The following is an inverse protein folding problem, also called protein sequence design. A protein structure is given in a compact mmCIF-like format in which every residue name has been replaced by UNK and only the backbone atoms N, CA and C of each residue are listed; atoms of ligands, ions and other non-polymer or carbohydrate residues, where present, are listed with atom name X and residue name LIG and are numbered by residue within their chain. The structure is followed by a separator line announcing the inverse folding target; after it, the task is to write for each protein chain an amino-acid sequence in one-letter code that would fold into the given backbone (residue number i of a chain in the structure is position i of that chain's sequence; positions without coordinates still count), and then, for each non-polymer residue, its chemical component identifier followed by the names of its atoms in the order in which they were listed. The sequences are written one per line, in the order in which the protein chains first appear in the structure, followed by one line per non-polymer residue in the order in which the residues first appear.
data_IF_928388978003
#
_entry.id   IF_928388978003
#
_cell.length_a   1.000
_cell.length_b   1.000
_cell.length_c   1.000
_cell.angle_alpha   90.00
_cell.angle_beta   90.00
_cell.angle_gamma   90.00
#
_symmetry.space_group_name_H-M   'P 1'
#
loop_
_entity.id
_entity.type
_entity.pdbx_description
1 polymer ?
#
# COMPACT_ATOMS: atom_id res chain seq x y z
N UNK A 1 -12.39 3.40 -22.72
CA UNK A 1 -13.34 2.14 -22.92
C UNK A 1 -13.51 1.33 -24.01
N UNK A 2 -13.75 1.64 -25.12
CA UNK A 2 -14.08 0.89 -26.26
C UNK A 2 -13.21 0.76 -26.98
N UNK A 3 -12.43 1.45 -27.42
CA UNK A 3 -10.51 0.83 -27.59
C UNK A 3 -9.87 -0.04 -26.79
N UNK A 4 -10.28 -0.46 -25.08
CA UNK A 4 -9.41 -1.04 -24.24
C UNK A 4 -10.04 -2.28 -24.86
N UNK A 5 -11.22 -2.09 -25.40
CA UNK A 5 -12.24 -3.55 -25.27
C UNK A 5 -12.24 -4.51 -26.24
N UNK A 6 -12.16 -3.38 -27.52
CA UNK A 6 -11.67 -3.90 -29.26
C UNK A 6 -9.92 -4.63 -29.16
N UNK A 7 -9.37 -3.70 -29.28
CA UNK A 7 -7.91 -3.92 -29.35
C UNK A 7 -7.79 -5.59 -28.55
N UNK A 8 -8.07 -5.67 -27.11
CA UNK A 8 -7.79 -6.47 -26.73
C UNK A 8 -8.81 -7.88 -26.54
N UNK A 9 -9.53 -7.50 -27.27
CA UNK A 9 -11.14 -8.83 -26.81
C UNK A 9 -10.60 -10.13 -27.25
N UNK A 10 -9.47 -10.39 -28.71
CA UNK A 10 -9.53 -11.57 -28.67
C UNK A 10 -8.41 -12.23 -27.94
N UNK A 11 -7.62 -11.48 -26.98
CA UNK A 11 -6.56 -12.09 -25.85
C UNK A 11 -7.72 -12.83 -24.39
N UNK A 12 -7.54 -14.62 -24.66
CA UNK A 12 -8.30 -15.30 -23.31
C UNK A 12 -8.11 -15.11 -21.79
N UNK A 13 -6.74 -14.64 -21.83
CA UNK A 13 -6.32 -14.48 -20.57
C UNK A 13 -6.91 -13.05 -19.97
N UNK A 14 -7.52 -12.49 -20.41
CA UNK A 14 -8.45 -11.13 -20.03
C UNK A 14 -9.76 -12.14 -18.94
N UNK A 15 -9.64 -11.41 -17.97
CA UNK A 15 -11.01 -12.27 -17.17
C UNK A 15 -11.99 -11.21 -16.96
N UNK A 16 -11.56 -10.07 -16.50
CA UNK A 16 -12.40 -8.48 -16.47
C UNK A 16 -11.95 -7.78 -16.61
N UNK A 17 -13.17 -6.54 -17.26
CA UNK A 17 -12.93 -5.25 -17.27
C UNK A 17 -12.92 -4.38 -16.19
N UNK A 18 -11.33 -3.55 -16.13
CA UNK A 18 -11.66 -2.75 -15.03
C UNK A 18 -12.29 -1.08 -15.38
N UNK A 19 -13.19 -0.84 -14.78
CA UNK A 19 -13.83 0.54 -15.01
C UNK A 19 -12.76 1.70 -14.43
N UNK A 20 -12.35 1.62 -13.29
CA UNK A 20 -11.63 2.96 -12.75
C UNK A 20 -10.89 2.42 -11.74
N UNK A 21 -10.07 3.27 -11.31
CA UNK A 21 -8.81 3.13 -10.31
C UNK A 21 -8.71 4.63 -9.52
N UNK A 22 -9.39 4.34 -8.12
CA UNK A 22 -9.25 5.01 -6.78
C UNK A 22 -9.61 6.66 -7.15
N UNK A 23 -10.79 6.97 -8.20
CA UNK A 23 -11.27 7.49 -8.48
C UNK A 23 -12.32 8.66 -7.80
N UNK A 24 -12.25 8.00 -6.66
CA UNK A 24 -13.41 9.09 -5.34
C UNK A 24 -11.78 9.39 -4.38
N UNK A 25 -10.82 9.78 -5.06
CA UNK A 25 -9.82 10.37 -4.36
C UNK A 25 -10.06 11.96 -4.11
N UNK A 26 -10.41 12.49 -5.21
CA UNK A 26 -11.03 13.31 -5.79
C UNK A 26 -12.13 13.74 -5.14
N UNK A 27 -13.01 13.06 -4.00
CA UNK A 27 -14.80 13.07 -3.87
C UNK A 27 -15.68 12.29 -4.86
N UNK A 28 -16.62 12.45 -4.89
CA UNK A 28 -17.79 12.30 -5.53
C UNK A 28 -18.54 13.24 -5.96
N UNK A 29 -19.51 12.75 -7.27
CA UNK A 29 -19.89 13.75 -7.82
C UNK A 29 -21.17 12.90 -8.85
N UNK A 30 -22.43 13.72 -8.96
CA UNK A 30 -23.23 12.87 -9.45
C UNK A 30 -22.89 11.86 -10.92
N UNK A 31 -22.12 13.43 -11.54
CA UNK A 31 -21.68 13.10 -13.04
C UNK A 31 -20.15 11.79 -12.92
N UNK A 32 -19.94 11.02 -11.87
CA UNK A 32 -18.73 10.49 -11.86
C UNK A 32 -19.73 9.32 -11.83
N UNK A 33 -20.78 9.10 -10.95
CA UNK A 33 -21.93 7.61 -10.61
C UNK A 33 -22.64 7.53 -11.99
N UNK A 34 -23.17 8.62 -12.84
CA UNK A 34 -23.63 8.50 -13.92
C UNK A 34 -22.39 7.47 -15.06
N UNK A 35 -21.22 8.21 -15.06
CA UNK A 35 -20.22 7.71 -16.22
C UNK A 35 -19.94 6.42 -15.69
N UNK A 36 -19.76 6.06 -14.45
CA UNK A 36 -19.55 4.63 -13.80
C UNK A 36 -21.04 3.47 -14.89
N UNK A 37 -22.16 4.04 -14.47
CA UNK A 37 -23.20 3.14 -14.94
C UNK A 37 -23.03 2.90 -16.73
N UNK A 38 -22.73 4.05 -17.42
CA UNK A 38 -22.75 4.36 -18.37
C UNK A 38 -21.22 3.31 -19.19
N UNK A 39 -20.61 3.52 -18.53
CA UNK A 39 -19.39 2.07 -19.27
C UNK A 39 -19.49 1.29 -18.70
N UNK A 40 -20.15 0.75 -17.81
CA UNK A 40 -20.94 -0.81 -17.22
C UNK A 40 -21.65 -1.21 -18.31
N UNK A 41 -22.39 -0.66 -19.10
CA UNK A 41 -23.66 0.00 -20.06
C UNK A 41 -22.61 -0.91 -21.24
N UNK A 42 -21.65 0.46 -21.98
CA UNK A 42 -20.92 0.11 -22.89
C UNK A 42 -19.78 -1.24 -22.65
N UNK A 43 -19.42 -1.62 -21.48
CA UNK A 43 -18.96 -2.71 -21.12
C UNK A 43 -19.32 -3.94 -21.96
N UNK A 44 -20.86 -3.89 -21.29
CA UNK A 44 -22.16 -5.12 -21.63
C UNK A 44 -22.34 -5.25 -22.86
N UNK A 45 -22.43 -4.15 -24.03
CA UNK A 45 -22.75 -3.87 -25.13
C UNK A 45 -21.83 -4.45 -26.27
N UNK A 46 -20.56 -4.49 -25.58
CA UNK A 46 -19.29 -4.77 -26.63
C UNK A 46 -18.59 -6.50 -25.90
N UNK A 47 -18.75 -6.80 -24.92
CA UNK A 47 -18.10 -7.71 -24.24
C UNK A 47 -19.06 -8.70 -22.95
N UNK A 48 -20.57 -8.52 -23.44
CA UNK A 48 -21.10 -9.56 -22.30
C UNK A 48 -20.60 -11.20 -21.78
N UNK A 49 -19.55 -11.41 -22.06
CA UNK A 49 -18.99 -12.28 -21.44
C UNK A 49 -18.04 -12.18 -20.73
N UNK A 50 -17.31 -11.32 -20.43
CA UNK A 50 -16.58 -10.72 -19.09
C UNK A 50 -16.88 -9.80 -18.27
N UNK A 51 -16.50 -10.68 -16.90
CA UNK A 51 -16.86 -9.51 -15.63
C UNK A 51 -16.47 -8.59 -15.61
N UNK A 52 -16.87 -7.20 -15.05
CA UNK A 52 -16.69 -6.27 -15.08
C UNK A 52 -16.19 -5.89 -13.30
N UNK A 53 -15.25 -4.75 -12.91
CA UNK A 53 -14.81 -4.66 -11.63
C UNK A 53 -13.94 -3.33 -11.50
N UNK A 54 -14.12 -2.93 -10.14
CA UNK A 54 -13.64 -1.16 -10.23
C UNK A 54 -12.75 -1.65 -8.57
N UNK A 55 -11.51 -0.40 -8.67
CA UNK A 55 -10.82 -0.42 -8.11
C UNK A 55 -10.77 0.69 -6.89
N UNK A 56 -11.87 0.73 -5.76
CA UNK A 56 -12.22 1.18 -5.01
C UNK A 56 -10.84 1.92 -3.95
N UNK A 57 -10.50 3.44 -3.61
CA UNK A 57 -9.39 3.73 -2.50
C UNK A 57 -10.36 3.31 -1.48
N UNK A 58 -9.18 2.77 -0.33
CA UNK A 58 -9.23 2.09 1.17
C UNK A 58 -10.53 2.49 1.98
N UNK A 59 -10.88 4.03 2.26
CA UNK A 59 -12.05 4.44 2.51
C UNK A 59 -13.58 4.98 1.78
N UNK A 60 -13.41 4.16 1.05
CA UNK A 60 -14.84 4.06 0.00
C UNK A 60 -15.78 3.66 1.16
N UNK A 61 -16.95 4.39 1.47
CA UNK A 61 -17.93 3.32 2.05
C UNK A 61 -18.76 2.61 1.19
N UNK A 62 -18.39 1.67 1.83
CA UNK A 62 -19.54 0.68 1.32
C UNK A 62 -20.84 0.38 0.82
N UNK A 63 -21.65 1.38 1.40
CA UNK A 63 -22.92 2.12 1.17
C UNK A 63 -23.30 3.21 0.43
N UNK A 64 -21.85 3.36 -0.32
CA UNK A 64 -22.11 4.28 -1.44
C UNK A 64 -22.65 3.99 -2.46
N UNK A 65 -22.89 4.87 -3.82
CA UNK A 65 -23.55 5.08 -4.49
C UNK A 65 -22.76 4.35 -5.95
N UNK A 66 -21.13 4.30 -5.82
CA UNK A 66 -20.27 3.22 -6.64
C UNK A 66 -20.46 1.84 -6.31
N UNK A 67 -20.94 1.37 -5.37
CA UNK A 67 -20.99 -0.07 -4.99
C UNK A 67 -22.49 -0.83 -5.69
N UNK A 68 -22.45 -1.80 -6.63
CA UNK A 68 -23.19 -2.63 -7.17
C UNK A 68 -23.46 -1.93 -8.41
N UNK A 69 -22.03 -1.48 -9.08
CA UNK A 69 -22.43 -1.04 -10.96
C UNK A 69 -21.60 -2.26 -11.13
N UNK A 70 -20.57 -2.77 -10.48
CA UNK A 70 -19.50 -3.67 -11.23
C UNK A 70 -20.13 -4.94 -10.84
N UNK A 71 -19.52 -6.50 -11.71
CA UNK A 71 -20.10 -7.43 -11.16
C UNK A 71 -19.00 -7.99 -9.93
N UNK A 72 -18.14 -7.55 -9.76
CA UNK A 72 -17.19 -7.71 -8.73
C UNK A 72 -16.88 -6.54 -7.80
N UNK A 73 -15.70 -6.51 -7.15
CA UNK A 73 -15.74 -5.12 -6.03
C UNK A 73 -14.38 -5.67 -6.06
N UNK A 74 -13.12 -4.74 -6.08
CA UNK A 74 -11.64 -4.57 -5.42
C UNK A 74 -11.39 -3.50 -4.32
N UNK A 75 -10.63 -3.27 -3.01
CA UNK A 75 -10.10 -2.11 -2.71
C UNK A 75 -8.66 -2.27 -3.25
N UNK A 76 -7.83 -0.92 -3.16
CA UNK A 76 -6.29 -0.72 -3.16
C UNK A 76 -6.49 -0.42 -1.52
N UNK A 77 -5.91 -1.54 -0.85
CA UNK A 77 -5.46 -1.55 0.57
C UNK A 77 -4.56 -1.86 1.10
N UNK A 78 -3.91 -0.62 2.00
CA UNK A 78 -2.38 -0.29 2.34
C UNK A 78 -2.49 -0.65 4.28
N UNK A 79 -3.46 -1.45 4.85
CA UNK A 79 -3.04 -1.25 6.03
C UNK A 79 -1.46 -1.50 6.90
N UNK A 80 -0.98 -0.97 7.31
CA UNK A 80 0.77 -1.21 7.42
C UNK A 80 1.73 -0.65 6.59
N UNK A 81 0.67 0.52 6.00
CA UNK A 81 1.68 1.31 4.90
C UNK A 81 1.45 2.38 5.31
N UNK A 82 0.17 3.07 4.70
CA UNK A 82 -0.09 4.42 4.53
C UNK A 82 -0.88 4.77 5.51
N UNK A 83 -1.19 4.08 6.66
CA UNK A 83 -2.63 3.86 8.10
C UNK A 83 -2.21 2.28 8.42
N UNK A 84 -3.21 2.34 9.64
CA UNK A 84 -3.13 1.65 10.54
C UNK A 84 -2.43 0.42 10.61
N UNK A 85 -2.41 -0.89 10.81
CA UNK A 85 -1.54 -2.04 11.55
C UNK A 85 -1.96 -3.36 10.43
N UNK A 86 -0.66 -3.76 10.03
CA UNK A 86 -0.57 -4.95 8.89
C UNK A 86 -1.95 -6.01 9.08
N UNK A 87 -2.13 -6.01 10.66
CA UNK A 87 -2.82 -7.35 10.75
C UNK A 87 -3.60 -6.88 11.36
N UNK A 88 -4.53 -5.78 10.73
CA UNK A 88 -5.78 -5.02 10.39
C UNK A 88 -6.32 -5.54 9.21
N UNK A 89 -5.64 -6.11 8.53
CA UNK A 89 -6.23 -6.54 7.03
C UNK A 89 -7.24 -7.73 7.02
N UNK A 90 -6.69 -9.02 7.58
CA UNK A 90 -7.83 -9.97 8.16
C UNK A 90 -8.99 -9.88 8.82
N UNK A 91 -8.63 -9.09 9.91
CA UNK A 91 -10.41 -8.85 10.49
C UNK A 91 -11.34 -7.64 9.40
N UNK A 92 -10.12 -6.92 8.80
CA UNK A 92 -11.42 -6.10 7.85
C UNK A 92 -11.96 -6.73 6.83
N UNK A 93 -11.00 -7.74 6.08
CA UNK A 93 -11.65 -8.64 5.21
C UNK A 93 -12.87 -9.34 5.70
N UNK A 94 -12.77 -10.04 6.79
CA UNK A 94 -13.45 -11.03 7.64
C UNK A 94 -14.99 -9.96 7.70
N UNK A 95 -14.44 -9.06 8.43
CA UNK A 95 -15.85 -8.15 8.97
C UNK A 95 -16.71 -7.34 7.67
N UNK A 96 -15.99 -7.11 6.51
CA UNK A 96 -16.68 -6.72 5.41
C UNK A 96 -17.36 -7.46 4.92
N UNK A 97 -16.66 -9.11 4.45
CA UNK A 97 -17.61 -10.23 4.02
C UNK A 97 -18.58 -10.90 5.17
N UNK A 98 -18.96 -10.44 6.61
CA UNK A 98 -19.68 -10.69 6.77
C UNK A 98 -21.06 -9.88 7.04
N UNK A 99 -20.39 -8.77 6.45
CA UNK A 99 -21.56 -7.32 6.52
C UNK A 99 -22.07 -7.11 5.10
N UNK A 100 -21.27 -7.65 4.30
CA UNK A 100 -21.46 -7.57 2.91
C UNK A 100 -21.59 -8.91 2.12
N UNK A 101 -22.12 -9.65 2.55
CA UNK A 101 -21.79 -10.83 1.65
C UNK A 101 -22.49 -11.20 0.08
N UNK A 102 -23.25 -10.24 -0.26
CA UNK A 102 -23.70 -10.16 -1.68
C UNK A 102 -22.59 -9.60 -2.54
N UNK A 103 -21.17 -8.75 -1.95
CA UNK A 103 -20.53 -8.74 -2.48
C UNK A 103 -19.49 -9.36 -2.76
N UNK A 104 -18.78 -9.59 -4.02
CA UNK A 104 -17.71 -10.60 -4.02
C UNK A 104 -16.50 -9.34 -4.37
N UNK A 105 -15.85 -9.38 -3.14
CA UNK A 105 -14.80 -8.50 -2.70
C UNK A 105 -13.19 -9.17 -3.36
N UNK A 106 -12.14 -8.12 -3.62
CA UNK A 106 -11.17 -8.63 -4.05
C UNK A 106 -10.21 -7.49 -3.33
N UNK A 107 -8.87 -7.67 -3.68
CA UNK A 107 -7.68 -6.54 -3.09
C UNK A 107 -7.07 -6.20 -4.23
N UNK A 108 -7.41 -5.07 -4.94
CA UNK A 108 -6.39 -4.60 -6.15
C UNK A 108 -5.54 -4.07 -6.14
N UNK A 109 -4.84 -3.41 -4.75
CA UNK A 109 -3.71 -2.95 -4.52
C UNK A 109 -3.33 -3.73 -3.47
N UNK A 110 -1.85 -3.60 -3.05
CA UNK A 110 -1.32 -4.12 -1.07
C UNK A 110 0.04 -4.17 -1.67
N UNK A 111 0.95 -3.78 -0.50
CA UNK A 111 2.16 -3.54 -0.83
C UNK A 111 3.13 -2.60 -0.06
N UNK A 112 4.41 -2.20 0.28
CA UNK A 112 4.70 -1.06 0.64
C UNK A 112 5.97 -1.63 0.33
N UNK A 113 6.93 0.08 0.41
CA UNK A 113 8.07 0.21 0.18
C UNK A 113 9.41 -0.41 0.65
N UNK A 114 10.69 -0.99 -0.36
CA UNK A 114 11.86 -2.09 0.15
C UNK A 114 12.61 -1.33 -0.86
N UNK A 115 13.43 -1.13 0.18
CA UNK A 115 14.81 -0.45 -0.79
C UNK A 115 15.92 -1.72 -0.16
N UNK A 116 16.22 -2.12 -1.60
CA UNK A 116 17.39 -3.12 -1.29
C UNK A 116 18.76 -2.91 -0.41
N UNK A 117 19.02 -1.22 0.18
CA UNK A 117 20.28 -1.42 0.55
C UNK A 117 19.92 -0.58 1.95
N UNK A 118 19.01 -0.83 2.54
CA UNK A 118 18.13 -0.25 3.96
C UNK A 118 17.63 -1.34 4.17
N UNK A 119 17.83 -2.07 5.68
CA UNK A 119 18.19 -3.11 6.36
C UNK A 119 18.09 -2.90 7.89
N UNK A 120 17.17 -3.49 8.89
CA UNK A 120 17.02 -3.77 9.69
C UNK A 120 16.53 -4.44 10.80
N UNK A 121 17.25 -5.47 11.92
CA UNK A 121 17.30 -6.52 12.73
C UNK A 121 15.63 -5.91 13.58
N UNK A 122 15.20 -5.03 13.78
CA UNK A 122 13.71 -4.95 14.28
C UNK A 122 12.82 -3.95 13.20
N UNK A 123 12.61 -4.21 12.29
CA UNK A 123 11.71 -3.44 11.08
C UNK A 123 10.58 -3.03 11.77
N UNK A 124 10.19 -1.67 11.17
CA UNK A 124 9.22 -0.76 11.38
C UNK A 124 8.83 -0.69 10.31
N UNK A 125 7.21 -0.39 10.50
CA UNK A 125 6.13 0.93 8.82
C UNK A 125 7.30 1.69 9.10
N UNK A 126 7.21 2.44 7.53
CA UNK A 126 7.85 2.97 6.91
C UNK A 126 9.71 3.71 7.34
N UNK A 127 10.13 2.17 7.56
CA UNK A 127 11.40 2.56 7.61
C UNK A 127 12.28 1.85 6.44
N UNK A 128 11.64 1.57 5.00
CA UNK A 128 11.48 1.49 4.01
C UNK A 128 12.66 0.14 3.89
N UNK A 129 12.72 -0.80 4.65
CA UNK A 129 13.47 -1.91 4.60
C UNK A 129 13.34 -2.79 3.85
N UNK A 130 14.20 -3.90 3.35
CA UNK A 130 14.02 -4.69 2.59
C UNK A 130 13.05 -6.27 3.68
N UNK A 131 13.48 -5.68 4.95
CA UNK A 131 13.20 -6.67 5.82
C UNK A 131 11.36 -6.14 6.47
N UNK A 132 11.17 -4.87 6.19
CA UNK A 132 9.76 -4.55 6.53
C UNK A 132 8.97 -5.00 5.53
N UNK A 133 9.61 -4.86 4.27
CA UNK A 133 8.97 -5.41 3.00
C UNK A 133 8.69 -6.62 2.89
N UNK A 134 9.11 -7.19 3.34
CA UNK A 134 9.44 -9.23 3.54
C UNK A 134 8.31 -9.13 4.37
N UNK A 135 8.39 -8.94 5.68
CA UNK A 135 7.40 -8.82 6.77
C UNK A 135 5.95 -8.66 6.44
N UNK A 136 5.69 -7.76 5.65
CA UNK A 136 4.24 -7.17 5.46
C UNK A 136 4.09 -8.22 4.32
N UNK A 137 4.68 -8.95 3.45
CA UNK A 137 4.22 -9.90 2.75
C UNK A 137 4.26 -11.21 2.92
N UNK A 138 4.46 -11.79 3.94
CA UNK A 138 4.77 -12.60 4.62
C UNK A 138 3.15 -12.88 5.64
N UNK A 139 2.57 -11.69 6.10
CA UNK A 139 1.50 -11.28 6.74
C UNK A 139 0.94 -11.50 5.23
N UNK A 140 0.53 -10.43 4.74
CA UNK A 140 -0.66 -10.54 3.84
C UNK A 140 -0.99 -12.23 2.97
N UNK A 141 0.06 -12.50 2.41
CA UNK A 141 0.11 -14.02 1.88
C UNK A 141 -0.50 -15.05 2.87
N UNK A 142 -0.14 -15.17 3.67
CA UNK A 142 -1.02 -15.54 4.76
C UNK A 142 -2.72 -15.61 4.79
N UNK A 143 -2.73 -13.69 5.42
CA UNK A 143 -4.07 -13.52 5.33
C UNK A 143 -4.94 -13.76 3.90
N UNK A 144 -4.66 -13.97 3.03
CA UNK A 144 -5.20 -14.17 1.93
C UNK A 144 -5.11 -16.11 1.74
N UNK A 145 -4.37 -16.62 1.89
CA UNK A 145 -4.11 -18.38 2.09
C UNK A 145 -5.63 -18.71 2.70
N UNK A 146 -5.43 -17.73 3.84
CA UNK A 146 -6.66 -18.46 4.94
C UNK A 146 -8.06 -17.45 4.30
N UNK A 147 -8.14 -17.21 3.32
CA UNK A 147 -9.32 -16.52 2.94
C UNK A 147 -10.02 -16.31 1.40
N UNK A 148 -10.08 -17.91 1.35
CA UNK A 148 -10.36 -18.72 -0.31
C UNK A 148 -11.74 -17.69 -1.18
N UNK A 149 -12.44 -17.25 -0.56
CA UNK A 149 -13.02 -16.42 -0.81
C UNK A 149 -12.98 -14.97 -1.31
N UNK A 150 -11.57 -14.49 -0.97
CA UNK A 150 -11.19 -13.07 -1.84
C UNK A 150 -11.02 -13.48 -3.61
N UNK A 151 -11.71 -13.09 -3.74
CA UNK A 151 -11.48 -13.01 -5.79
C UNK A 151 -9.88 -12.70 -6.52
N UNK A 152 -9.79 -12.06 -6.06
CA UNK A 152 -8.27 -11.23 -6.37
C UNK A 152 -7.76 -10.46 -5.66
N UNK A 153 -6.23 -10.61 -5.58
CA UNK A 153 -4.97 -10.10 -4.53
C UNK A 153 -4.12 -10.33 -5.51
N UNK A 154 -3.94 -8.81 -5.48
CA UNK A 154 -2.78 -7.65 -6.60
C UNK A 154 -1.99 -7.31 -5.87
N UNK A 155 -0.81 -7.87 -5.80
CA UNK A 155 0.15 -6.87 -5.00
C UNK A 155 0.43 -5.74 -5.90
N UNK A 156 0.98 -4.40 -5.40
CA UNK A 156 1.14 -3.25 -6.30
C UNK A 156 2.59 -3.46 -5.54
N UNK A 157 3.83 -3.56 -6.32
CA UNK A 157 3.92 -4.00 -7.62
C UNK A 157 5.28 -4.94 -7.76
N UNK A 158 4.90 -5.61 -9.19
CA UNK A 158 5.96 -6.50 -9.78
C UNK A 158 7.55 -6.08 -9.19
N UNK A 159 7.65 -4.84 -10.34
CA UNK A 159 8.67 -4.10 -10.39
C UNK A 159 8.68 -2.58 -9.47
N UNK A 160 9.82 -2.12 -9.10
CA UNK A 160 9.78 -0.68 -9.12
C UNK A 160 9.90 0.13 -10.34
N UNK A 161 9.64 1.17 -10.04
CA UNK A 161 8.93 2.09 -11.33
C UNK A 161 9.50 3.72 -10.86
N UNK A 162 9.71 4.30 -12.28
CA UNK A 162 10.02 5.72 -12.62
C UNK A 162 8.34 6.57 -11.66
N UNK A 163 8.61 7.33 -11.03
CA UNK A 163 7.36 7.98 -10.62
C UNK A 163 8.12 10.01 -9.81
N UNK A 164 7.94 10.03 -10.89
CA UNK A 164 8.58 11.93 -10.45
C UNK A 164 8.01 13.12 -9.61
N UNK A 165 6.65 12.20 -8.75
CA UNK A 165 6.19 12.80 -7.83
C UNK A 165 6.91 12.47 -6.42
N UNK A 166 7.69 11.41 -6.36
CA UNK A 166 7.82 11.01 -5.16
C UNK A 166 8.98 11.04 -5.04
N UNK A 167 9.48 11.01 -3.70
CA UNK A 167 11.00 11.44 -2.84
C UNK A 167 10.84 10.19 -2.31
N UNK A 168 10.01 9.20 -1.14
CA UNK A 168 10.09 8.46 -0.70
C UNK A 168 11.20 7.34 -0.24
N UNK A 169 11.93 7.21 1.16
CA UNK A 169 12.74 6.61 1.49
C UNK A 169 14.05 7.50 1.08
N UNK A 170 14.49 8.22 0.66
CA UNK A 170 15.29 9.29 0.14
C UNK A 170 16.31 8.64 -1.46
N UNK A 171 15.31 8.33 -2.35
CA UNK A 171 14.64 7.52 -3.40
C UNK A 171 14.22 8.74 -4.19
N UNK A 172 14.52 9.73 -4.75
CA UNK A 172 13.85 10.64 -5.69
C UNK A 172 13.36 10.22 -6.85
N UNK A 173 12.07 10.54 -7.03
CA UNK A 173 11.82 10.05 -9.10
C UNK A 173 11.50 8.53 -8.77
N UNK A 174 11.05 7.77 -7.87
CA UNK A 174 10.42 6.15 -7.77
C UNK A 174 9.87 6.11 -6.94
N UNK A 175 8.87 5.12 -7.66
CA UNK A 175 8.33 3.95 -6.68
C UNK A 175 8.96 2.78 -6.66
N UNK A 176 9.61 2.33 -4.55
CA UNK A 176 10.22 1.11 -4.28
C UNK A 176 9.18 0.50 -3.74
N UNK A 177 8.19 0.06 -4.33
CA UNK A 177 6.82 -0.84 -3.86
C UNK A 177 7.23 -2.19 -4.86
N UNK A 178 7.98 -2.37 -5.60
CA UNK A 178 8.03 -3.63 -6.34
C UNK A 178 8.61 -4.53 -5.28
N UNK A 179 8.35 -6.10 -5.87
CA UNK A 179 8.84 -6.94 -5.69
C UNK A 179 10.52 -7.75 -6.24
N UNK A 180 10.51 -6.44 -7.30
CA UNK A 180 12.05 -6.78 -7.83
C UNK A 180 12.44 -5.03 -8.33
N UNK A 181 13.71 -5.06 -8.49
CA UNK A 181 14.24 -3.67 -8.54
C UNK A 181 13.89 -2.97 -10.10
N UNK A 182 13.70 -1.66 -10.26
CA UNK A 182 13.48 -1.01 -11.39
C UNK A 182 14.09 -1.75 -13.07
N UNK A 183 15.29 -1.85 -12.76
CA UNK A 183 16.42 -2.50 -13.79
C UNK A 183 15.59 -4.26 -14.00
N UNK A 184 14.96 -4.50 -13.17
CA UNK A 184 14.25 -6.24 -13.07
C UNK A 184 15.26 -7.19 -12.73
N UNK A 185 16.49 -6.86 -12.68
CA UNK A 185 17.67 -7.74 -12.43
C UNK A 185 17.71 -8.32 -10.84
N UNK A 186 16.92 -7.81 -9.70
CA UNK A 186 17.26 -8.24 -8.73
C UNK A 186 15.92 -8.49 -7.94
N UNK A 187 15.63 -10.00 -7.47
CA UNK A 187 14.30 -10.07 -6.90
C UNK A 187 14.86 -9.45 -5.24
N UNK A 188 14.06 -8.94 -4.38
CA UNK A 188 13.76 -8.48 -3.30
C UNK A 188 13.22 -9.88 -2.72
N UNK A 189 13.45 -10.20 -0.98
CA UNK A 189 12.91 -11.17 -0.52
C UNK A 189 11.68 -11.09 -0.08
N UNK A 190 10.72 -10.32 -0.11
CA UNK A 190 9.18 -10.17 -0.94
C UNK A 190 9.09 -11.00 -1.82
N UNK A 191 9.13 -11.04 -2.93
CA UNK A 191 9.37 -12.09 -3.95
C UNK A 191 9.39 -13.33 -3.93
N UNK A 192 10.39 -13.57 -2.71
CA UNK A 192 10.43 -15.29 -2.71
C UNK A 192 9.34 -15.66 -1.46
N UNK A 193 8.78 -14.55 -1.00
CA UNK A 193 7.49 -15.05 -0.26
C UNK A 193 6.61 -15.34 -1.11
N UNK A 194 5.76 -14.98 -2.36
CA UNK A 194 5.12 -15.45 -3.07
C UNK A 194 5.48 -16.72 -4.08
N UNK A 195 7.17 -16.62 -3.72
CA UNK A 195 7.42 -18.01 -4.45
C UNK A 195 7.11 -19.32 -3.83
N UNK A 196 7.10 -18.96 -2.62
CA UNK A 196 7.26 -20.19 -1.49
C UNK A 196 5.07 -20.63 -1.17
N UNK A 197 4.53 -19.59 -1.20
CA UNK A 197 3.12 -19.76 -1.61
C UNK A 197 2.27 -19.86 -2.99
N UNK A 198 2.85 -19.28 -4.16
CA UNK A 198 2.47 -19.82 -5.48
C UNK A 198 2.93 -20.65 -6.26
N UNK A 199 4.54 -21.02 -6.06
CA UNK A 199 5.36 -21.74 -7.42
C UNK A 199 4.48 -23.59 -6.53
N UNK A 200 4.53 -24.47 -7.68
CA UNK A 200 4.58 -25.73 -7.10
C UNK A 200 6.12 -26.64 -7.86
N UNK A 201 6.80 -25.65 -8.12
CA UNK A 201 7.83 -26.31 -8.44
C UNK A 201 8.70 -26.29 -6.66
N UNK A 202 9.51 -27.28 -5.95
CA UNK A 202 10.68 -26.91 -5.05
C UNK A 202 11.32 -25.77 -5.18
N UNK A 203 11.17 -24.82 -3.91
CA UNK A 203 12.51 -23.76 -3.64
C UNK A 203 12.56 -23.70 -1.86
N UNK A 204 13.85 -23.02 -2.25
CA UNK A 204 14.31 -22.37 -0.89
C UNK A 204 14.57 -21.41 -1.43
N UNK A 205 14.73 -20.21 -0.49
CA UNK A 205 15.20 -19.34 -0.50
C UNK A 205 15.95 -18.65 1.10
N UNK A 206 16.84 -18.37 0.93
CA UNK A 206 17.82 -17.41 2.45
C UNK A 206 17.41 -16.25 1.83
N UNK A 207 16.72 -15.42 3.16
CA UNK A 207 15.85 -14.06 3.10
C UNK A 207 17.29 -13.13 3.97
N UNK A 208 17.38 -12.00 3.49
CA UNK A 208 18.42 -10.82 4.15
C UNK A 208 19.71 -11.49 3.26
N UNK A 209 19.90 -11.61 2.43
CA UNK A 209 21.15 -11.70 1.80
C UNK A 209 22.49 -10.81 1.25
N UNK A 210 21.40 -9.28 1.94
CA UNK A 210 21.80 -7.96 1.05
C UNK A 210 22.18 -7.07 2.99
N UNK A 211 21.60 -7.94 3.69
CA UNK A 211 21.63 -7.55 4.82
C UNK A 211 22.98 -8.79 5.25
N UNK A 212 24.08 -8.52 4.36
CA UNK A 212 25.63 -9.08 4.78
C UNK A 212 26.04 -9.30 6.16
N UNK A 213 26.01 -8.16 6.78
CA UNK A 213 27.32 -7.73 7.60
C UNK A 213 26.31 -6.97 8.67
N UNK A 214 26.36 -9.05 10.29
CA UNK A 214 25.78 -8.43 11.19
C UNK A 214 26.21 -8.50 12.69
N UNK A 215 25.63 -7.85 13.43
CA UNK A 215 26.04 -7.29 14.77
C UNK A 215 25.74 -8.49 16.28
N UNK A 216 25.69 -8.52 16.90
CA UNK A 216 25.13 -9.19 17.93
C UNK A 216 26.04 -10.32 18.18
N UNK A 217 25.73 -11.21 19.59
CA UNK A 217 25.76 -12.62 19.91
C UNK A 217 24.63 -13.42 18.44
N UNK A 218 23.49 -13.23 18.73
CA UNK A 218 22.83 -14.29 17.44
C UNK A 218 22.37 -13.37 16.42
N UNK A 219 21.92 -13.92 15.47
CA UNK A 219 21.11 -13.08 14.40
C UNK A 219 20.23 -14.18 14.15
N UNK A 220 18.79 -13.33 13.95
CA UNK A 220 17.73 -14.75 12.95
C UNK A 220 18.02 -14.93 11.70
N UNK A 221 17.93 -16.02 10.86
CA UNK A 221 17.73 -16.97 9.87
C UNK A 221 16.94 -16.92 9.14
N UNK A 222 15.88 -16.34 8.26
CA UNK A 222 14.69 -16.37 7.97
C UNK A 222 15.25 -16.95 6.37
N UNK A 223 14.07 -18.49 6.37
CA UNK A 223 13.96 -18.97 4.86
C UNK A 223 13.06 -19.10 4.78
N UNK A 224 12.64 -19.01 3.08
CA UNK A 224 11.10 -19.34 2.67
C UNK A 224 11.17 -20.41 1.82
N UNK A 225 10.17 -21.33 2.43
CA UNK A 225 10.08 -23.02 1.52
C UNK A 225 8.76 -23.00 1.09
N UNK A 226 8.39 -23.77 -0.08
CA UNK A 226 7.60 -24.66 -0.46
C UNK A 226 7.33 -25.79 0.28
N UNK A 227 8.60 -26.23 0.49
CA UNK A 227 8.60 -27.79 1.28
C UNK A 227 8.59 -27.40 2.87
N UNK A 228 7.68 -28.36 3.73
CA UNK A 228 7.38 -28.50 4.62
C UNK A 228 8.78 -28.21 5.77
N UNK A 229 9.87 -29.53 5.44
CA UNK A 229 11.00 -29.28 6.59
C UNK A 229 12.40 -28.54 5.64
N UNK A 230 12.91 -27.88 6.59
CA UNK A 230 14.08 -26.65 6.35
C UNK A 230 15.31 -27.38 7.52
N UNK A 231 16.58 -27.86 6.97
CA UNK A 231 17.10 -27.75 7.65
C UNK A 231 18.61 -26.94 7.76
N UNK A 232 18.76 -25.86 8.58
CA UNK A 232 20.37 -24.95 8.15
C UNK A 232 21.22 -25.52 8.71
N UNK A 233 22.31 -25.12 7.95
CA UNK A 233 23.82 -25.67 8.06
C UNK A 233 24.66 -23.83 8.44
N UNK A 234 25.30 -23.52 9.61
CA UNK A 234 26.42 -22.77 9.49
C UNK A 234 27.87 -23.53 10.01
N UNK A 235 28.37 -22.68 8.52
CA UNK A 235 30.05 -23.51 8.21
C UNK A 235 29.77 -24.71 8.25
N UNK A 236 29.43 -25.50 7.40
CA UNK A 236 29.05 -26.87 7.56
C UNK A 236 28.34 -27.63 8.49
N UNK A 237 28.20 -26.87 9.77
CA UNK A 237 27.83 -27.85 11.31
C UNK A 237 26.44 -27.75 10.97
N UNK A 238 25.35 -28.82 11.31
CA UNK A 238 23.92 -28.53 11.39
C UNK A 238 23.62 -27.58 12.58
N UNK A 239 22.36 -26.80 12.49
CA UNK A 239 22.13 -25.54 13.58
C UNK A 239 20.86 -26.12 13.95
N UNK A 240 20.08 -26.74 13.45
CA UNK A 240 19.04 -26.52 13.36
C UNK A 240 17.88 -27.22 12.03
N UNK A 241 16.51 -28.13 12.74
CA UNK A 241 15.88 -28.97 11.57
C UNK A 241 14.50 -27.75 12.30
N UNK A 242 13.65 -27.25 10.88
CA UNK A 242 12.60 -26.53 11.50
C UNK A 242 11.14 -27.49 10.51
N UNK A 243 9.95 -27.99 10.52
CA UNK A 243 8.84 -28.27 10.24
C UNK A 243 8.01 -26.67 10.30
N UNK A 244 7.79 -26.24 9.24
CA UNK A 244 6.43 -24.85 9.12
C UNK A 244 6.32 -24.69 8.07
N UNK A 245 5.21 -23.39 7.80
CA UNK A 245 3.93 -23.44 6.49
C UNK A 245 5.09 -21.95 5.99
N UNK A 246 6.19 -22.27 4.98
CA UNK A 246 6.33 -21.34 4.28
C UNK A 246 7.77 -20.43 4.55
N UNK A 247 7.85 -20.06 6.22
CA UNK A 247 8.33 -18.89 6.60
C UNK A 247 8.90 -19.82 7.81
N UNK A 248 10.51 -20.04 8.00
CA UNK A 248 11.41 -20.59 8.49
C UNK A 248 11.82 -19.72 9.48
N UNK A 249 12.46 -19.62 10.98
CA UNK A 249 13.36 -18.89 11.34
C UNK A 249 14.14 -19.54 12.42
N UNK A 250 15.34 -19.31 11.97
CA UNK A 250 16.11 -19.87 13.35
C UNK A 250 17.14 -18.94 13.60
N UNK A 251 17.30 -18.63 15.20
CA UNK A 251 18.02 -17.92 15.96
C UNK A 251 19.55 -18.74 16.31
N UNK A 252 20.75 -18.16 15.02
CA UNK A 252 21.80 -18.53 15.35
C UNK A 252 23.84 -17.71 15.87
N UNK A 253 24.67 -18.42 16.40
CA UNK A 253 25.45 -17.26 16.98
C UNK A 253 26.18 -17.42 15.45
N UNK A 254 26.71 -16.24 14.99
CA UNK A 254 27.76 -16.46 13.97
C UNK A 254 29.28 -16.42 14.66
N UNK A 255 30.02 -17.61 13.58
CA UNK A 255 31.65 -16.97 14.20
C UNK A 255 32.01 -15.73 13.88
N UNK A 256 33.09 -14.93 14.37
CA UNK A 256 34.04 -13.46 13.54
C UNK A 256 34.45 -13.77 12.40
N UNK A 257 34.58 -12.83 11.82
CA UNK A 257 34.08 -12.82 9.83
C UNK A 257 33.06 -13.62 9.60
N UNK A 258 33.56 -14.39 8.36
CA UNK A 258 32.79 -14.94 7.28
C UNK A 258 32.03 -16.39 7.90
N UNK A 259 30.32 -16.05 7.62
CA UNK A 259 29.95 -17.22 7.92
C UNK A 259 29.41 -17.84 6.50
N UNK A 260 29.12 -19.39 6.31
CA UNK A 260 28.28 -19.81 4.75
C UNK A 260 27.04 -20.42 5.43
N UNK A 261 26.11 -20.20 5.32
CA UNK A 261 25.01 -20.72 5.92
C UNK A 261 24.31 -21.62 4.80
N UNK A 262 24.10 -22.12 5.25
CA UNK A 262 23.21 -23.08 3.78
C UNK A 262 21.92 -23.72 4.43
N UNK A 263 20.92 -23.27 3.71
CA UNK A 263 19.35 -24.01 3.72
C UNK A 263 19.07 -25.10 3.24
N UNK A 264 18.96 -26.38 3.67
CA UNK A 264 18.45 -27.44 2.40
C UNK A 264 16.96 -27.96 2.94
N UNK A 265 16.16 -28.01 1.83
CA UNK A 265 14.39 -28.46 1.89
C UNK A 265 14.62 -29.76 0.24
N UNK A 266 14.26 -31.06 1.18
CA UNK A 266 14.43 -32.00 0.32
C UNK A 266 15.75 -31.77 -0.87
N UNK A 267 15.43 -31.82 -1.90
CA UNK A 267 16.49 -32.29 -3.04
C UNK A 267 16.64 -31.17 -3.41
N UNK A 268 16.24 -29.42 -2.77
CA UNK A 268 16.54 -27.77 -3.09
C UNK A 268 17.52 -27.17 -2.17
N UNK A 269 18.43 -26.69 -2.39
CA UNK A 269 19.31 -25.74 -1.15
C UNK A 269 19.42 -24.02 -1.83
N UNK A 270 19.70 -23.79 -0.71
CA UNK A 270 20.30 -22.37 -0.67
C UNK A 270 21.30 -21.70 0.12
N UNK A 271 22.30 -20.52 -0.49
CA UNK A 271 23.47 -20.76 0.64
C UNK A 271 23.63 -18.99 0.31
N UNK A 272 24.01 -18.41 1.24
CA UNK A 272 24.33 -17.19 1.28
C UNK A 272 25.71 -16.88 2.49
N UNK A 273 26.43 -16.02 2.14
CA UNK A 273 27.93 -15.45 3.05
C UNK A 273 27.35 -14.00 3.93
N UNK A 274 27.33 -14.22 5.09
CA UNK A 274 27.29 -13.47 6.62
C UNK A 274 28.35 -12.88 6.67
N UNK A 275 28.53 -11.73 7.56
CA UNK A 275 29.97 -12.08 7.89
C UNK A 275 29.48 -10.97 9.22
N UNK A 276 30.02 -11.71 10.12
CA UNK A 276 29.68 -11.14 11.90
C UNK A 276 30.42 -9.95 11.86
N UNK A 277 30.41 -8.69 12.24
CA UNK A 277 30.98 -7.47 12.78
C UNK A 277 30.32 -6.97 13.88
N UNK A 278 31.50 -6.14 14.63
CA UNK A 278 31.31 -5.86 15.80
C UNK A 278 30.19 -4.59 16.02
N UNK A 279 29.69 -3.86 14.88
CA UNK A 279 28.58 -3.04 14.71
C UNK A 279 28.38 -2.72 12.98
N UNK A 280 27.19 -2.97 13.01
CA UNK A 280 26.37 -2.60 11.53
C UNK A 280 26.59 -1.63 10.55
N UNK A 281 27.04 -1.86 9.29
CA UNK A 281 27.56 0.15 9.08
C UNK A 281 26.52 0.74 8.67
N UNK A 282 26.86 1.80 9.35
CA UNK A 282 25.59 3.08 9.08
C UNK A 282 24.78 3.47 7.25
N UNK A 283 25.40 2.69 6.46
CA UNK A 283 24.56 2.59 5.28
C UNK A 283 23.68 1.74 5.35
N UNK A 284 23.74 1.20 5.95
CA UNK A 284 22.22 0.23 6.01
C UNK A 284 21.10 0.95 6.52
N UNK A 285 21.03 2.10 7.52
CA UNK A 285 19.98 2.67 7.58
C UNK A 285 19.57 3.98 6.93
N UNK A 286 18.55 3.84 6.96
CA UNK A 286 17.74 4.66 5.98
C UNK A 286 18.10 6.58 6.36
N UNK A 287 18.64 7.27 5.86
CA UNK A 287 19.02 8.97 6.09
C UNK A 287 17.92 9.23 6.30
N UNK A 288 17.70 10.78 7.47
CA UNK A 288 17.22 11.06 7.79
C UNK A 288 16.23 12.36 6.56
N UNK A 289 15.30 11.84 6.41
CA UNK A 289 14.42 12.56 5.48
C UNK A 289 12.92 13.05 5.85
N UNK A 290 12.30 14.10 5.83
CA UNK A 290 11.14 14.72 6.08
C UNK A 290 9.84 14.00 4.96
N UNK A 291 9.19 13.39 5.03
CA UNK A 291 8.50 12.16 4.72
C UNK A 291 7.26 13.31 4.33
N UNK A 292 6.84 13.83 5.27
CA UNK A 292 6.15 14.97 4.87
C UNK A 292 6.01 15.81 3.93
N UNK A 293 7.31 16.38 3.79
CA UNK A 293 8.02 17.16 2.17
C UNK A 293 7.75 16.27 0.78
N UNK A 294 8.74 15.39 1.23
CA UNK A 294 9.14 14.55 0.43
C UNK A 294 8.18 13.34 -0.25
N UNK A 295 6.97 12.74 0.32
CA UNK A 295 6.31 11.98 0.24
C UNK A 295 5.07 12.25 0.08
N UNK A 296 4.12 11.25 -0.31
CA UNK A 296 2.63 11.04 -0.76
C UNK A 296 2.03 11.09 0.48
N UNK A 297 1.12 11.88 1.09
CA UNK A 297 0.52 11.86 2.27
C UNK A 297 -0.28 10.92 2.58
N UNK A 298 -0.36 10.31 3.70
CA UNK A 298 -0.92 9.19 4.08
C UNK A 298 -2.12 9.17 4.39
N UNK A 299 -2.89 8.39 3.28
CA UNK A 299 -4.49 8.63 3.08
C UNK A 299 -4.99 8.12 3.84
N UNK A 300 -4.40 7.25 4.99
CA UNK A 300 -5.37 5.80 5.65
C UNK A 300 -4.96 6.33 6.92
N UNK A 301 -4.82 7.49 7.43
CA UNK A 301 -4.71 7.79 9.00
C UNK A 301 -6.21 7.44 9.22
N UNK A 302 -7.08 6.79 10.51
CA UNK A 302 -8.16 6.99 10.82
C UNK A 302 -8.34 8.27 11.40
N UNK A 303 -9.51 8.50 11.41
CA UNK A 303 -10.43 9.54 12.08
C UNK A 303 -10.28 9.10 13.77
N UNK A 304 -9.86 9.60 14.40
CA UNK A 304 -10.44 9.36 15.69
C UNK A 304 -12.05 9.73 16.07
N UNK A 305 -12.29 9.25 17.14
CA UNK A 305 -14.01 9.34 17.46
C UNK A 305 -14.29 10.50 17.82
N UNK A 306 -15.96 10.66 16.61
CA UNK A 306 -15.99 12.10 16.49
C UNK A 306 -16.46 12.35 18.22
N UNK A 307 -16.57 13.14 18.96
CA UNK A 307 -16.55 13.61 20.35
C UNK A 307 -18.12 14.80 19.13
N UNK A 308 -19.04 14.82 19.72
CA UNK A 308 -20.24 15.28 19.39
C UNK A 308 -20.27 16.89 19.92
N UNK A 309 -19.35 17.68 19.13
CA UNK A 309 -19.32 19.09 18.91
C UNK A 309 -20.03 19.57 18.32
N UNK A 310 -20.88 20.78 18.93
CA UNK A 310 -22.01 21.85 18.79
C UNK A 310 -21.84 21.82 16.83
N UNK A 311 -23.35 21.77 16.74
CA UNK A 311 -23.09 21.58 15.34
C UNK A 311 -22.47 23.01 14.74
N UNK A 312 -21.63 22.76 13.69
CA UNK A 312 -20.77 24.03 12.71
C UNK A 312 -22.01 24.73 12.12
N UNK A 313 -21.48 25.83 12.10
CA UNK A 313 -22.79 26.98 11.18
C UNK A 313 -22.39 26.51 9.25
N UNK A 314 -23.25 26.64 8.54
CA UNK A 314 -22.80 26.50 7.28
C UNK A 314 -23.91 27.55 6.48
N UNK A 315 -23.67 29.05 6.98
CA UNK A 315 -24.94 30.08 6.20
C UNK A 315 -25.09 29.76 4.33
N UNK A 316 -26.19 30.30 4.08
CA UNK A 316 -25.80 30.05 2.48
C UNK A 316 -25.56 31.25 1.90
N UNK A 317 -24.75 31.31 0.55
CA UNK A 317 -23.81 32.73 0.18
C UNK A 317 -22.78 32.60 0.71
N UNK A 318 -22.25 31.52 1.66
CA UNK A 318 -20.79 31.79 2.10
C UNK A 318 -19.86 30.95 1.93
N UNK A 319 -18.56 30.38 1.97
CA UNK A 319 -17.84 29.70 1.79
C UNK A 319 -17.87 28.58 3.02
N UNK A 320 -17.53 27.28 3.13
CA UNK A 320 -16.95 26.49 4.19
C UNK A 320 -16.38 25.48 3.73
N UNK A 321 -15.83 24.63 4.74
CA UNK A 321 -15.24 23.36 4.60
C UNK A 321 -15.94 22.63 3.81
N UNK A 322 -17.36 22.37 3.12
CA UNK A 322 -18.15 21.89 2.36
C UNK A 322 -17.60 22.17 0.65
N UNK A 323 -16.98 23.29 0.65
CA UNK A 323 -16.86 23.50 -0.73
C UNK A 323 -15.83 23.29 -1.39
N UNK A 324 -15.81 22.55 -2.75
CA UNK A 324 -14.80 22.00 -3.17
C UNK A 324 -13.32 22.82 -2.94
N UNK A 325 -11.81 22.63 -3.23
CA UNK A 325 -10.85 23.06 -3.30
C UNK A 325 -11.21 24.37 -4.75
N UNK A 326 -11.73 23.33 -5.72
CA UNK A 326 -11.92 24.45 -6.86
C UNK A 326 -13.25 25.23 -6.91
N UNK A 327 -14.16 25.30 -5.80
CA UNK A 327 -14.81 26.73 -5.56
C UNK A 327 -14.10 27.32 -4.73
N UNK A 328 -13.48 26.93 -3.35
CA UNK A 328 -12.35 28.10 -3.09
C UNK A 328 -11.67 28.53 -3.89
N UNK A 329 -11.28 28.41 -4.63
CA UNK A 329 -10.01 28.90 -5.61
C UNK A 329 -10.94 29.94 -6.91
N UNK A 330 -12.06 30.21 -6.41
CA UNK A 330 -12.78 30.88 -7.07
C UNK A 330 -12.71 32.66 -6.04
N UNK A 331 -12.64 32.45 -5.09
CA UNK A 331 -12.06 33.64 -4.72
C UNK A 331 -10.71 33.24 -3.68
N UNK A 332 -9.49 34.44 -3.92
CA UNK A 332 -8.51 34.77 -3.21
C UNK A 332 -7.86 33.59 -1.71
N UNK A 333 -8.80 34.80 -0.70
CA UNK A 333 -8.71 34.36 0.63
C UNK A 333 -9.01 33.22 0.79
N UNK A 334 -10.05 32.62 0.51
CA UNK A 334 -10.42 31.20 0.72
C UNK A 334 -10.19 30.29 0.91
N UNK A 335 -9.07 30.60 -0.48
CA UNK A 335 -8.47 29.27 -1.29
C UNK A 335 -7.05 29.74 -0.72
N UNK A 336 -6.73 30.65 0.16
CA UNK A 336 -5.91 31.00 0.96
C UNK A 336 -5.53 30.54 2.38
N UNK A 337 -6.84 30.47 2.57
CA UNK A 337 -7.13 29.92 4.31
C UNK A 337 -7.13 27.92 3.97
N UNK A 338 -7.72 27.59 2.96
CA UNK A 338 -7.54 26.29 2.48
C UNK A 338 -6.47 25.68 2.11
N UNK A 339 -5.76 26.27 1.68
CA UNK A 339 -4.76 25.57 0.99
C UNK A 339 -3.46 26.16 2.36
N UNK A 340 -3.37 27.53 3.36
CA UNK A 340 -2.56 27.36 4.40
C UNK A 340 -2.92 25.82 5.24
N UNK A 341 -4.13 25.75 5.91
CA UNK A 341 -4.67 24.49 6.44
C UNK A 341 -4.20 23.29 5.75
N UNK A 342 -4.16 22.82 4.72
CA UNK A 342 -3.76 21.86 4.10
C UNK A 342 -1.98 21.76 4.50
N UNK A 343 -1.59 22.95 4.13
CA UNK A 343 0.04 22.85 4.32
C UNK A 343 0.13 23.07 5.94
N UNK A 344 -0.50 22.97 6.58
CA UNK A 344 -0.41 22.78 8.15
C UNK A 344 0.02 21.77 8.83
N UNK A 345 -1.20 21.33 8.32
CA UNK A 345 -1.28 19.50 8.33
C UNK A 345 -0.46 18.50 7.80
N UNK A 346 -0.39 18.72 6.43
CA UNK A 346 0.27 18.01 5.91
C UNK A 346 1.99 18.22 5.04
N UNK A 347 2.36 19.51 5.47
CA UNK A 347 3.71 20.11 4.90
C UNK A 347 3.38 20.21 3.56
N UNK A 348 2.07 19.89 2.64
CA UNK A 348 2.41 19.94 1.64
C UNK A 348 1.83 21.51 0.97
N UNK A 349 2.07 22.17 -0.43
CA UNK A 349 2.04 23.37 -1.03
C UNK A 349 1.21 22.95 -2.13
N UNK A 350 -0.19 23.34 -1.94
CA UNK A 350 -1.13 22.89 -3.01
C UNK A 350 -1.33 24.35 -3.65
N UNK A 351 -1.38 24.15 -5.04
CA UNK A 351 -1.68 25.66 -5.86
C UNK A 351 -2.02 24.95 -6.92
N UNK A 352 -3.42 25.78 -7.48
CA UNK A 352 -3.88 25.61 -9.01
C UNK A 352 -3.22 25.27 -9.78
N UNK A 353 -2.79 24.75 -10.44
CA UNK A 353 -2.67 23.83 -11.65
C UNK A 353 -0.90 23.32 -11.72
N UNK A 354 -0.58 23.60 -10.13
CA UNK A 354 0.93 22.31 -10.12
C UNK A 354 0.10 21.30 -9.24
N UNK A 355 1.13 20.10 -9.92
CA UNK A 355 1.60 18.83 -8.94
C UNK A 355 0.38 17.92 -8.67
N UNK A 356 -0.50 18.05 -7.47
CA UNK A 356 -1.49 17.33 -6.92
C UNK A 356 -3.01 18.21 -6.79
N UNK A 357 -2.97 19.52 -7.79
CA UNK A 357 -4.09 20.12 -7.48
C UNK A 357 -4.84 19.64 -8.39
N UNK A 358 -5.09 18.59 -9.46
CA UNK A 358 -5.54 17.73 -10.28
C UNK A 358 -6.36 16.74 -9.61
N UNK A 359 -5.75 16.43 -8.48
CA UNK A 359 -6.15 15.38 -7.88
C UNK A 359 -7.18 15.47 -6.65
N UNK A 360 -7.03 16.61 -5.98
CA UNK A 360 -7.48 17.39 -4.75
C UNK A 360 -8.49 18.35 -5.05
N UNK A 361 -8.55 19.05 -6.64
CA UNK A 361 -9.46 20.01 -6.33
C UNK A 361 -10.52 19.85 -6.44
N UNK A 362 -11.15 18.58 -6.57
CA UNK A 362 -12.49 18.28 -5.93
C UNK A 362 -13.14 17.60 -4.67
N UNK A 363 -11.83 17.55 -4.14
CA UNK A 363 -12.19 17.27 -2.62
C UNK A 363 -12.39 18.43 -1.69
N UNK A 364 -12.83 18.73 -0.37
CA UNK A 364 -13.53 19.41 0.50
C UNK A 364 -12.72 19.43 1.42
N UNK A 365 -12.04 20.76 2.08
CA UNK A 365 -11.21 20.69 3.32
C UNK A 365 -11.69 19.68 4.31
N UNK A 366 -13.18 19.42 4.69
CA UNK A 366 -13.76 18.66 5.67
C UNK A 366 -13.32 17.57 5.21
N UNK A 367 -13.40 16.65 3.82
CA UNK A 367 -12.94 15.19 3.15
C UNK A 367 -11.34 15.44 3.43
N UNK A 368 -10.89 16.09 2.90
CA UNK A 368 -9.54 16.32 3.76
C UNK A 368 -8.79 16.03 5.00
N UNK A 369 -9.42 16.53 5.44
CA UNK A 369 -9.07 16.89 7.17
C UNK A 369 -9.43 15.10 7.60
N UNK A 370 -10.39 14.62 7.04
CA UNK A 370 -10.65 13.01 7.27
C UNK A 370 -9.70 12.22 7.26
N UNK A 371 -9.00 12.38 5.82
CA UNK A 371 -8.07 11.33 5.55
C UNK A 371 -7.04 11.53 5.58
N UNK A 372 -5.88 13.26 6.35
CA UNK A 372 -5.01 13.01 7.14
C UNK A 372 -4.74 13.44 8.82
N UNK A 373 -6.33 12.96 9.61
CA UNK A 373 -6.46 13.24 10.74
C UNK A 373 -6.06 14.36 11.11
N UNK A 374 -6.53 15.36 10.98
CA UNK A 374 -6.44 16.96 11.46
C UNK A 374 -6.63 17.16 12.93
N UNK A 375 -5.45 17.56 13.79
CA UNK A 375 -6.03 17.68 15.24
C UNK A 375 -7.60 18.56 15.34
N UNK A 376 -7.97 18.25 16.05
CA UNK A 376 -9.20 18.25 16.64
C UNK A 376 -9.32 20.01 16.67
N UNK A 377 -10.53 20.69 16.52
CA UNK A 377 -10.52 22.03 16.33
C UNK A 377 -10.33 22.90 15.47
N UNK A 378 -9.57 22.25 14.96
CA UNK A 378 -8.58 22.54 13.31
C UNK A 378 -9.69 23.13 12.46
N UNK A 379 -10.93 22.14 11.72
CA UNK A 379 -11.63 22.06 11.00
C UNK A 379 -12.94 22.96 11.11
N UNK A 380 -13.12 23.25 12.44
CA UNK A 380 -13.75 24.06 12.95
C UNK A 380 -13.20 25.60 12.79
N UNK A 381 -12.60 25.85 13.00
CA UNK A 381 -11.58 26.59 13.15
C UNK A 381 -11.63 27.38 11.86
N UNK A 382 -11.12 26.52 10.90
CA UNK A 382 -10.94 27.01 9.15
C UNK A 382 -12.90 27.19 8.83
N UNK A 383 -13.50 26.32 9.56
CA UNK A 383 -14.84 26.75 8.79
C UNK A 383 -15.46 28.35 8.96
N UNK A 384 -14.89 28.46 10.75
CA UNK A 384 -15.34 29.66 11.36
C UNK A 384 -14.68 31.03 10.43
N UNK A 385 -13.70 30.83 10.24
CA UNK A 385 -13.14 31.91 8.87
C UNK A 385 -13.79 31.72 7.23
N UNK A 386 -13.95 30.62 6.65
CA UNK A 386 -14.45 30.70 5.53
C UNK A 386 -15.55 31.21 5.28
N UNK A 387 -16.39 30.76 6.70
CA UNK A 387 -18.32 31.47 6.50
C UNK A 387 -18.19 32.59 6.84
N UNK A 388 -17.33 33.63 6.94
CA UNK A 388 -16.88 34.85 6.92
C UNK A 388 -16.80 35.57 5.19
N UNK A 389 -16.54 34.55 4.35
CA UNK A 389 -16.28 35.16 2.94
C UNK A 389 -17.48 34.86 2.30
N UNK A 390 -18.00 35.75 1.50
CA UNK A 390 -19.11 35.56 0.75
C UNK A 390 -18.93 34.98 -1.36
N UNK A 391 -19.52 34.19 -1.40
CA UNK A 391 -19.36 33.64 -2.49
C UNK A 391 -19.66 34.36 -3.70
#
# INVERSE_FOLDING_TARGET
MTELIIQNYNHPSIMFWGLSNEILIGGICQELVDNHHDLQKLVRELDPTRLTTIAHVSNTPVDGPMHHITDVESYNHYFGWYGGKMEQNGPWLDKFHAEHPDICIGISEYGTEGIINWHSNDPQCKDYTEEYQALYHEHLAQVFEDRPWVWATHCWNMFDFGCAARHEGGVAGRNNKGLMTIDRKTKKDSYFVYQAYWSKLPMVHIAGRRHAQRAGETTEIKVYSNQDTVVLYVNGKEVGQQTAHRVFKFNVALEEGFNTILAVAGDVKDSITLEKVEKEPDYYTLPEFNERQEGVANWFKQVGSLDLKAPMEFPEGYYSIKDSMEDLSKNEEALALATRAVKLATNFDIKPGVGMWDMMKRMTPETMAKMINMPDGFIESLNAQLIKIKK
#
